data_IF_610351530422
#
_entry.id   IF_610351530422
#
_cell.length_a   1.000
_cell.length_b   1.000
_cell.length_c   1.000
_cell.angle_alpha   90.00
_cell.angle_beta   90.00
_cell.angle_gamma   90.00
#
_symmetry.space_group_name_H-M   'P 1'
#
loop_
_entity.id
_entity.type
_entity.pdbx_description
1 polymer ?
#
# COMPACT_ATOMS: atom_id res chain seq x y z
N UNK A 1 -10.86 -12.99 -7.67
CA UNK A 1 -11.92 -11.55 -6.82
C UNK A 1 -11.43 -12.04 -5.60
N UNK A 2 -11.14 -11.17 -4.45
CA UNK A 2 -10.11 -11.29 -3.04
C UNK A 2 -10.98 -9.45 -2.80
N UNK A 3 -11.59 -9.62 -1.41
CA UNK A 3 -11.76 -8.69 -0.26
C UNK A 3 -10.65 -7.74 0.28
N UNK A 4 -10.17 -6.80 -0.25
CA UNK A 4 -8.95 -6.39 -0.02
C UNK A 4 -9.45 -4.88 1.09
N UNK A 5 -9.20 -4.81 2.47
CA UNK A 5 -9.41 -3.09 3.09
C UNK A 5 -8.74 -3.33 4.17
N UNK A 6 -8.69 -2.40 4.71
CA UNK A 6 -7.37 -1.99 6.02
C UNK A 6 -7.94 -2.90 7.00
N UNK A 7 -9.21 -3.09 7.33
CA UNK A 7 -9.81 -3.95 8.22
C UNK A 7 -9.45 -5.09 8.37
N UNK A 8 -9.68 -6.21 6.93
CA UNK A 8 -9.27 -6.83 6.98
C UNK A 8 -7.68 -7.07 7.32
N UNK A 9 -6.79 -6.46 6.30
CA UNK A 9 -5.84 -6.78 6.32
C UNK A 9 -4.99 -6.22 7.74
N UNK A 10 -5.32 -6.14 8.43
CA UNK A 10 -4.75 -5.63 9.91
C UNK A 10 -5.80 -6.22 11.03
N UNK A 11 -6.32 -7.17 10.44
CA UNK A 11 -7.19 -8.49 12.06
C UNK A 11 -8.17 -7.75 12.42
N UNK A 12 -8.40 -6.67 12.23
CA UNK A 12 -9.51 -5.80 12.83
C UNK A 12 -11.04 -6.21 12.69
N UNK A 13 -11.35 -7.34 11.69
CA UNK A 13 -12.70 -7.80 11.53
C UNK A 13 -12.82 -9.18 11.27
N UNK A 14 -13.87 -9.41 11.66
CA UNK A 14 -14.35 -10.79 11.66
C UNK A 14 -14.21 -11.87 10.09
N UNK A 15 -14.35 -11.25 9.49
CA UNK A 15 -14.32 -11.81 8.02
C UNK A 15 -13.44 -11.78 7.18
N UNK A 16 -12.17 -11.45 7.85
CA UNK A 16 -10.35 -11.10 7.42
C UNK A 16 -10.03 -12.86 7.46
N UNK A 17 -10.19 -13.50 6.56
CA UNK A 17 -9.10 -14.78 6.16
C UNK A 17 -7.79 -14.82 6.35
N UNK A 18 -6.82 -15.30 7.00
CA UNK A 18 -5.44 -15.50 7.52
C UNK A 18 -5.15 -14.08 7.89
N UNK A 19 -3.87 -14.26 8.29
CA UNK A 19 -3.03 -12.84 9.16
C UNK A 19 -2.70 -11.87 7.91
N UNK A 20 -2.23 -10.90 8.83
CA UNK A 20 -1.89 -10.02 7.57
C UNK A 20 -0.45 -9.92 6.97
N UNK A 21 0.33 -10.83 7.78
CA UNK A 21 1.67 -11.94 7.26
C UNK A 21 0.72 -12.46 5.60
N UNK A 22 -0.19 -13.43 5.96
CA UNK A 22 -0.45 -14.14 4.78
C UNK A 22 -1.09 -13.38 3.86
N UNK A 23 -2.42 -12.74 4.17
CA UNK A 23 -2.68 -11.87 3.24
C UNK A 23 -1.82 -11.32 2.05
N UNK A 24 -0.28 -10.39 3.01
CA UNK A 24 0.84 -9.83 2.11
C UNK A 24 1.16 -10.92 1.18
N UNK A 25 1.52 -12.12 1.67
CA UNK A 25 2.30 -12.75 0.54
C UNK A 25 1.50 -13.38 0.14
N UNK A 26 0.02 -13.17 -0.27
CA UNK A 26 -1.00 -14.07 -1.47
C UNK A 26 -0.68 -13.01 -2.40
N UNK A 27 -0.73 -11.69 -1.90
CA UNK A 27 -0.59 -10.92 -2.66
C UNK A 27 0.80 -10.47 -3.66
N UNK A 28 1.47 -10.99 -3.25
CA UNK A 28 2.87 -11.19 -3.68
C UNK A 28 2.80 -11.97 -4.46
N UNK A 29 2.63 -13.14 -4.00
CA UNK A 29 1.98 -14.58 -5.06
C UNK A 29 1.64 -14.63 -6.62
N UNK A 30 0.55 -13.11 -6.17
CA UNK A 30 -0.35 -13.52 -7.24
C UNK A 30 -0.08 -12.44 -8.19
N UNK A 31 0.72 -11.49 -7.93
CA UNK A 31 1.69 -10.74 -8.78
C UNK A 31 2.53 -11.84 -9.67
N UNK A 32 3.52 -12.10 -8.90
CA UNK A 32 4.73 -13.09 -9.69
C UNK A 32 4.23 -13.89 -10.40
N UNK A 33 3.47 -14.97 -10.11
CA UNK A 33 2.49 -16.04 -11.03
C UNK A 33 1.49 -15.17 -11.70
N UNK A 34 1.60 -13.99 -12.24
CA UNK A 34 0.81 -12.94 -13.17
C UNK A 34 -1.06 -13.16 -12.97
N UNK A 35 -1.18 -12.89 -12.12
CA UNK A 35 -2.40 -13.56 -11.16
C UNK A 35 -3.16 -12.31 -10.94
N UNK A 36 -3.90 -11.61 -11.85
CA UNK A 36 -4.18 -10.09 -11.32
C UNK A 36 -5.75 -10.28 -10.65
N UNK A 37 -5.53 -9.77 -9.26
CA UNK A 37 -6.48 -9.28 -8.19
C UNK A 37 -7.36 -8.04 -8.38
N UNK A 38 -8.85 -8.71 -8.93
CA UNK A 38 -9.85 -7.53 -8.49
C UNK A 38 -10.39 -7.59 -7.05
N UNK A 39 -10.54 -6.60 -6.79
CA UNK A 39 -11.24 -5.98 -5.10
C UNK A 39 -12.32 -5.89 -5.31
N UNK A 40 -13.02 -6.51 -4.06
CA UNK A 40 -14.33 -6.35 -3.95
C UNK A 40 -14.30 -5.55 -2.27
N UNK A 41 -15.07 -5.12 -2.10
CA UNK A 41 -15.24 -4.55 -0.29
C UNK A 41 -14.35 -3.49 0.22
N UNK A 42 -13.66 -2.32 -0.96
CA UNK A 42 -12.45 -1.59 -0.55
C UNK A 42 -13.26 -0.64 0.65
N UNK A 43 -14.28 -0.66 0.67
CA UNK A 43 -15.10 -0.16 1.97
C UNK A 43 -15.30 -0.87 3.24
N UNK A 44 -15.40 -2.27 3.37
CA UNK A 44 -15.68 -2.71 4.41
C UNK A 44 -16.80 -2.77 4.61
N UNK A 45 -17.95 -3.03 3.75
CA UNK A 45 -19.41 -2.60 3.94
C UNK A 45 -20.06 -1.35 4.26
N UNK A 46 -19.27 -0.14 3.79
CA UNK A 46 -18.85 1.31 3.95
C UNK A 46 -18.83 1.46 5.83
N UNK A 47 -18.37 0.47 6.04
CA UNK A 47 -17.81 0.79 7.76
C UNK A 47 -16.71 1.88 8.10
N UNK A 48 -15.63 1.66 7.16
CA UNK A 48 -14.37 2.29 7.19
C UNK A 48 -14.80 4.39 6.57
N UNK A 49 -16.33 4.36 5.94
CA UNK A 49 -16.36 5.33 5.65
C UNK A 49 -17.18 6.23 6.76
N UNK A 50 -17.43 5.67 7.95
CA UNK A 50 -17.86 6.35 8.99
C UNK A 50 -17.00 6.02 10.65
N UNK A 51 -16.97 7.51 10.51
CA UNK A 51 -15.88 7.08 11.88
C UNK A 51 -16.39 6.66 13.80
N UNK A 52 -17.30 6.76 13.35
CA UNK A 52 -18.79 5.80 14.65
C UNK A 52 -18.37 4.14 14.27
N UNK A 53 -18.52 3.78 13.03
CA UNK A 53 -18.22 2.45 12.48
C UNK A 53 -16.87 1.64 12.54
N UNK A 54 -16.00 2.50 11.74
CA UNK A 54 -14.70 2.02 11.84
C UNK A 54 -13.67 1.76 12.81
N UNK A 55 -13.06 0.88 13.13
CA UNK A 55 -12.15 0.34 13.96
C UNK A 55 -10.75 0.93 14.16
N UNK A 56 -10.55 1.97 13.35
CA UNK A 56 -9.70 3.08 13.83
C UNK A 56 -9.91 4.23 13.97
N UNK A 57 -11.13 4.30 14.31
CA UNK A 57 -11.71 5.54 15.10
C UNK A 57 -11.98 6.79 14.64
N UNK A 58 -11.57 6.42 13.24
CA UNK A 58 -11.92 7.53 12.09
C UNK A 58 -12.41 7.38 10.85
N UNK A 59 -13.04 7.93 9.83
CA UNK A 59 -13.67 7.79 8.90
C UNK A 59 -12.44 8.08 7.72
N UNK A 60 -12.53 7.03 7.08
CA UNK A 60 -11.33 7.23 5.79
C UNK A 60 -12.58 7.78 4.45
N UNK A 61 -11.91 8.37 3.41
CA UNK A 61 -12.40 8.64 2.26
C UNK A 61 -12.18 8.03 1.71
N UNK A 62 -13.79 7.91 0.46
CA UNK A 62 -13.53 6.91 -0.89
C UNK A 62 -12.05 6.48 -1.38
N UNK A 63 -11.35 7.41 -1.72
CA UNK A 63 -10.19 8.00 -2.74
C UNK A 63 -9.11 6.79 -1.14
N UNK A 64 -9.19 7.40 -0.44
CA UNK A 64 -8.18 6.93 0.61
C UNK A 64 -8.24 5.46 0.66
N UNK A 65 -9.79 4.23 0.96
CA UNK A 65 -9.91 3.20 0.64
C UNK A 65 -9.55 2.77 -0.77
N UNK A 66 -10.19 2.79 -2.33
CA UNK A 66 -9.47 2.82 -3.43
C UNK A 66 -7.83 2.76 -3.64
N UNK A 67 -7.24 3.83 -3.11
CA UNK A 67 -5.91 3.64 -3.60
C UNK A 67 -5.26 2.54 -2.08
N UNK A 68 -5.42 2.66 -0.98
CA UNK A 68 -5.23 1.55 -0.29
C UNK A 68 -5.04 -0.13 -1.29
N UNK A 69 -6.65 -0.02 -1.27
CA UNK A 69 -6.56 -1.49 -2.62
C UNK A 69 -5.44 -1.63 -3.65
N UNK A 70 -5.72 -0.47 -4.13
CA UNK A 70 -4.47 -0.58 -5.41
C UNK A 70 -3.18 -0.88 -5.61
N UNK A 71 -2.86 0.34 -4.01
CA UNK A 71 -1.12 0.22 -3.75
C UNK A 71 -1.15 -1.52 -3.49
N UNK A 72 -1.72 -2.48 -3.38
CA UNK A 72 -1.50 -3.88 -3.07
C UNK A 72 -0.87 -4.60 -4.10
N UNK A 73 0.76 -5.81 -4.22
CA UNK A 73 0.95 -6.37 -5.05
C UNK A 73 -0.35 -7.12 -5.96
N UNK A 74 -0.07 -6.99 -7.19
CA UNK A 74 -0.74 -8.05 -7.96
C UNK A 74 -2.79 -7.55 -8.12
N UNK A 75 -2.90 -6.37 -7.84
CA UNK A 75 -4.29 -5.61 -7.84
C UNK A 75 -4.55 -5.02 -9.31
N UNK A 76 -5.30 -5.26 -10.29
CA UNK A 76 -5.45 -4.73 -11.39
C UNK A 76 -6.78 -3.87 -11.22
N UNK A 77 -7.73 -3.99 -10.50
CA UNK A 77 -9.09 -3.60 -10.58
C UNK A 77 -9.65 -3.36 -9.39
N UNK A 78 -10.64 -2.16 -8.38
CA UNK A 78 -10.69 -2.43 -7.80
C UNK A 78 -12.34 -2.24 -8.18
N UNK A 79 -13.76 -2.84 -7.60
CA UNK A 79 -14.79 -3.19 -7.36
C UNK A 79 -15.65 -2.28 -6.54
N UNK A 80 -15.50 -0.47 -6.39
CA UNK A 80 -16.21 -0.34 -5.29
C UNK A 80 -17.97 -0.20 -5.15
N UNK A 81 -18.28 -0.62 -4.52
CA UNK A 81 -19.98 -0.76 -3.81
C UNK A 81 -20.29 0.79 -4.03
N UNK A 82 -22.26 1.04 -4.23
CA UNK A 82 -22.59 2.56 -4.37
C UNK A 82 -23.76 1.91 -4.56
N UNK A 83 -24.68 2.21 -3.70
CA UNK A 83 -26.04 2.40 -2.98
C UNK A 83 -26.84 3.37 -4.29
N UNK A 84 -26.80 4.66 -5.22
CA UNK A 84 -27.31 6.00 -5.88
C UNK A 84 -26.29 5.98 -6.54
N UNK A 85 -26.60 7.20 -7.39
CA UNK A 85 -25.85 7.63 -8.19
C UNK A 85 -24.79 8.96 -7.66
N UNK A 86 -25.04 9.64 -6.11
CA UNK A 86 -24.63 10.16 -5.94
C UNK A 86 -22.92 9.86 -5.66
N UNK A 87 -22.95 8.48 -4.23
CA UNK A 87 -22.09 7.18 -4.19
C UNK A 87 -21.25 6.97 -5.24
N UNK A 88 -21.86 6.88 -6.51
CA UNK A 88 -21.61 6.39 -7.78
C UNK A 88 -20.37 7.98 -8.02
N UNK A 89 -20.89 9.00 -8.15
CA UNK A 89 -19.74 9.80 -8.06
C UNK A 89 -18.82 10.62 -7.67
N UNK A 90 -19.00 10.39 -6.18
CA UNK A 90 -18.07 10.10 -4.96
C UNK A 90 -16.86 9.15 -5.04
N UNK A 91 -17.43 7.88 -5.87
CA UNK A 91 -16.43 7.26 -6.54
C UNK A 91 -15.35 7.68 -7.24
N UNK A 92 -15.90 8.40 -8.43
CA UNK A 92 -15.24 8.67 -9.50
C UNK A 92 -14.68 9.70 -9.48
N UNK A 93 -14.68 10.43 -8.24
CA UNK A 93 -13.87 11.42 -7.89
C UNK A 93 -12.73 10.99 -7.91
N UNK A 94 -12.34 9.99 -7.26
CA UNK A 94 -10.94 9.20 -7.30
C UNK A 94 -10.12 9.45 -8.69
N UNK A 95 -10.15 9.75 -9.64
CA UNK A 95 -9.45 9.87 -10.95
C UNK A 95 -9.43 11.53 -10.80
N UNK A 96 -10.03 12.61 -10.08
CA UNK A 96 -9.49 13.66 -9.77
C UNK A 96 -8.80 14.19 -8.50
N UNK A 97 -9.00 13.32 -7.74
CA UNK A 97 -8.18 13.37 -5.86
C UNK A 97 -6.47 13.48 -6.65
N UNK A 98 -6.40 14.77 -5.60
CA UNK A 98 -4.94 14.51 -5.66
C UNK A 98 -3.73 13.58 -5.18
N UNK A 99 -2.73 12.92 -5.44
CA UNK A 99 -2.35 12.01 -4.36
C UNK A 99 -2.15 12.51 -3.02
N UNK A 100 -1.85 13.68 -3.06
CA UNK A 100 -2.12 13.77 -1.11
C UNK A 100 -3.45 13.41 -0.43
N UNK A 101 -4.56 13.51 -1.20
CA UNK A 101 -5.41 13.45 -0.63
C UNK A 101 -6.00 12.06 -0.59
N UNK A 102 -5.01 11.18 -1.33
CA UNK A 102 -5.93 9.40 -1.25
C UNK A 102 -4.47 9.09 -0.43
N UNK A 103 -3.66 9.72 0.19
CA UNK A 103 -3.09 9.01 1.39
C UNK A 103 -3.82 8.81 2.58
N UNK A 104 -3.29 7.56 3.02
CA UNK A 104 -3.85 6.61 3.41
C UNK A 104 -2.95 6.00 5.38
N UNK A 105 -1.87 7.24 5.26
CA UNK A 105 -0.78 6.70 5.98
C UNK A 105 -1.29 7.07 7.73
N UNK A 106 -2.27 7.71 7.82
CA UNK A 106 -3.29 7.72 9.08
C UNK A 106 -3.40 6.62 9.78
N UNK A 107 -3.42 5.38 8.65
CA UNK A 107 -3.52 3.79 9.48
C UNK A 107 -2.67 3.06 9.96
N UNK A 108 -1.28 3.49 10.08
CA UNK A 108 -0.11 3.28 10.39
C UNK A 108 -0.07 2.34 12.05
N UNK A 109 -0.86 3.90 12.53
CA UNK A 109 -1.10 3.77 14.14
C UNK A 109 -1.51 2.49 14.74
N UNK A 110 -2.35 2.22 13.77
CA UNK A 110 -2.99 0.34 13.84
C UNK A 110 -2.43 -0.77 13.37
N UNK A 111 -1.26 -0.92 12.84
CA UNK A 111 -0.96 -1.52 12.10
C UNK A 111 -0.49 -3.13 12.93
N UNK A 112 -0.64 -3.99 12.80
CA UNK A 112 -0.61 -5.12 13.47
C UNK A 112 1.15 -5.35 13.99
N UNK A 113 1.83 -5.63 14.66
CA UNK A 113 2.81 -5.79 16.05
C UNK A 113 3.93 -6.41 14.82
N UNK A 114 3.14 -7.71 14.18
CA UNK A 114 3.45 -8.00 12.88
C UNK A 114 4.31 -7.59 11.59
N UNK A 115 3.66 -6.25 11.43
CA UNK A 115 3.85 -5.53 10.43
C UNK A 115 4.99 -4.59 10.57
N UNK A 116 5.35 -4.72 12.15
CA UNK A 116 6.77 -3.69 12.57
C UNK A 116 7.68 -4.08 11.58
N UNK A 117 8.84 -3.30 10.93
CA UNK A 117 9.76 -3.33 10.09
C UNK A 117 9.21 -4.07 9.17
N UNK A 118 8.34 -4.03 8.44
CA UNK A 118 8.13 -4.39 6.48
C UNK A 118 7.11 -3.31 6.45
N UNK A 119 7.57 -2.49 5.12
CA UNK A 119 6.95 -1.83 3.95
C UNK A 119 5.59 -2.54 3.90
N UNK A 120 4.91 -1.85 4.16
CA UNK A 120 2.85 -2.12 3.43
C UNK A 120 3.17 -1.00 2.59
N UNK A 121 4.24 -0.27 2.27
CA UNK A 121 4.40 0.82 0.89
C UNK A 121 3.25 1.80 1.15
N UNK A 122 2.77 2.25 2.05
CA UNK A 122 1.52 3.62 2.19
C UNK A 122 1.49 4.64 2.07
N UNK A 123 3.07 4.76 1.49
CA UNK A 123 3.76 6.32 1.01
C UNK A 123 4.06 7.88 2.37
N UNK A 124 3.41 6.93 3.62
CA UNK A 124 4.13 8.00 5.20
C UNK A 124 5.36 8.35 4.88
N UNK A 125 6.37 7.63 4.20
CA UNK A 125 7.61 8.42 3.82
C UNK A 125 7.77 9.80 2.76
N UNK A 126 6.68 10.19 1.99
CA UNK A 126 7.01 11.36 1.42
C UNK A 126 6.38 12.48 2.11
N UNK A 127 6.52 13.55 1.44
CA UNK A 127 7.74 13.54 0.44
C UNK A 127 8.87 13.38 0.62
N UNK A 128 9.85 12.52 -0.32
CA UNK A 128 11.75 12.08 0.19
C UNK A 128 12.09 13.48 -0.39
N UNK A 129 13.07 14.22 0.29
CA UNK A 129 13.43 14.68 0.26
C UNK A 129 14.51 15.25 -1.48
N UNK A 130 15.09 14.09 -1.92
CA UNK A 130 15.68 13.26 -3.01
C UNK A 130 14.76 12.89 -4.03
N UNK A 131 13.23 13.49 -4.11
CA UNK A 131 12.46 12.90 -5.14
C UNK A 131 11.88 11.41 -5.24
N UNK A 132 12.45 10.65 -3.89
CA UNK A 132 12.24 9.16 -4.74
C UNK A 132 10.54 8.74 -4.02
N UNK A 133 10.46 7.93 -4.84
CA UNK A 133 9.17 7.14 -4.45
C UNK A 133 9.66 5.59 -3.66
N UNK A 134 10.02 6.28 -2.54
CA UNK A 134 10.02 5.37 -1.54
C UNK A 134 9.18 4.26 -1.42
N UNK A 135 7.99 3.63 -1.55
CA UNK A 135 6.95 2.78 -1.71
C UNK A 135 7.20 2.10 -2.64
N UNK A 136 7.04 2.89 -3.95
CA UNK A 136 7.46 1.65 -4.89
C UNK A 136 8.82 1.02 -4.88
N UNK A 137 10.13 2.14 -4.49
CA UNK A 137 11.13 1.38 -4.61
C UNK A 137 10.91 0.00 -3.42
N UNK A 138 10.49 -0.57 -2.41
CA UNK A 138 10.58 -1.35 -1.53
C UNK A 138 9.29 -2.43 -2.76
N UNK A 139 8.54 -1.93 -3.51
CA UNK A 139 7.79 -2.88 -3.43
C UNK A 139 8.40 -3.87 -4.73
N UNK A 140 8.85 -3.04 -5.68
CA UNK A 140 10.13 -3.36 -6.76
C UNK A 140 11.07 -4.71 -6.18
N UNK A 141 12.00 -4.33 -4.78
CA UNK A 141 12.34 -4.84 -4.48
C UNK A 141 12.17 -6.10 -3.74
N UNK A 142 10.85 -5.95 -2.80
CA UNK A 142 10.46 -7.35 -2.26
C UNK A 142 9.71 -8.24 -3.46
N UNK A 143 9.31 -7.66 -4.49
CA UNK A 143 8.73 -8.63 -5.41
C UNK A 143 10.01 -9.24 -6.24
N UNK A 144 10.71 -8.81 -6.68
CA UNK A 144 12.17 -9.69 -7.26
C UNK A 144 12.81 -10.60 -6.38
N UNK A 145 12.86 -9.59 -4.81
CA UNK A 145 13.40 -11.39 -4.03
C UNK A 145 12.23 -12.06 -4.10
N UNK A 146 11.45 -12.26 -4.85
CA UNK A 146 10.46 -13.26 -4.67
C UNK A 146 10.59 -14.01 -6.08
N UNK A 147 11.68 -13.83 -6.90
CA UNK A 147 11.74 -13.96 -8.25
C UNK A 147 11.18 -13.28 -9.41
N UNK A 148 10.42 -12.32 -8.79
CA UNK A 148 9.69 -11.27 -9.99
C UNK A 148 10.55 -10.60 -10.94
N UNK A 149 10.56 -11.35 -12.16
CA UNK A 149 11.84 -10.28 -12.98
C UNK A 149 11.48 -8.98 -13.57
N UNK A 150 10.36 -9.32 -14.09
CA UNK A 150 9.40 -7.82 -14.44
C UNK A 150 9.67 -6.77 -13.07
N UNK A 151 9.43 -6.69 -12.14
CA UNK A 151 9.71 -5.91 -10.73
C UNK A 151 10.92 -5.49 -11.16
N UNK A 152 12.15 -6.47 -11.19
CA UNK A 152 13.43 -6.25 -11.60
C UNK A 152 13.60 -4.94 -12.87
N UNK A 153 12.81 -5.58 -13.80
CA UNK A 153 13.34 -4.91 -15.01
C UNK A 153 12.08 -3.32 -15.13
N UNK A 154 11.24 -3.02 -14.28
CA UNK A 154 10.54 -2.16 -13.75
C UNK A 154 11.17 -1.01 -12.90
N UNK A 155 12.02 -1.95 -12.07
CA UNK A 155 12.92 -0.84 -11.28
C UNK A 155 14.49 -0.02 -11.90
N UNK A 156 14.79 -1.06 -12.62
CA UNK A 156 15.45 -0.75 -13.54
C UNK A 156 15.45 0.63 -14.69
N UNK A 157 14.02 0.89 -15.19
CA UNK A 157 13.52 1.90 -15.66
C UNK A 157 13.47 3.47 -14.63
N UNK A 158 13.56 2.95 -13.65
CA UNK A 158 13.24 4.03 -12.52
C UNK A 158 13.88 5.30 -12.56
N UNK A 159 13.15 6.51 -13.05
CA UNK A 159 14.47 8.05 -13.39
C UNK A 159 15.00 8.21 -11.89
N UNK A 160 14.65 7.60 -10.64
CA UNK A 160 15.29 7.86 -9.36
C UNK A 160 15.19 6.80 -8.58
N UNK A 161 15.98 6.51 -7.86
CA UNK A 161 16.11 4.73 -7.92
C UNK A 161 16.93 5.19 -6.67
N UNK A 162 17.21 3.99 -5.53
CA UNK A 162 17.97 3.88 -4.29
C UNK A 162 18.85 4.31 -4.16
N UNK A 163 19.94 4.16 -5.52
CA UNK A 163 21.53 4.90 -5.30
C UNK A 163 21.13 7.02 -5.26
N UNK A 164 20.02 7.22 -5.36
CA UNK A 164 20.00 8.97 -5.22
C UNK A 164 19.72 9.19 -3.89
N UNK A 165 19.52 7.69 -2.88
CA UNK A 165 19.08 8.15 -1.63
C UNK A 165 20.14 8.73 -0.84
N UNK A 166 19.79 9.98 -0.26
CA UNK A 166 20.38 11.06 0.65
C UNK A 166 20.84 10.47 1.79
N UNK A 167 20.46 9.84 2.55
CA UNK A 167 20.53 8.73 3.61
C UNK A 167 20.45 9.80 4.95
N UNK A 168 19.00 10.58 4.51
CA UNK A 168 18.55 11.53 5.50
C UNK A 168 17.74 11.42 6.93
N UNK A 169 17.43 10.36 6.91
CA UNK A 169 16.56 9.58 7.62
C UNK A 169 15.17 10.29 7.88
N UNK A 170 14.71 11.26 6.82
CA UNK A 170 13.25 12.01 7.19
C UNK A 170 12.33 10.66 6.35
N UNK A 171 12.71 9.77 5.93
CA UNK A 171 11.70 8.98 5.82
C UNK A 171 11.54 7.42 7.12
N UNK A 172 12.54 7.32 7.90
CA UNK A 172 12.71 6.51 9.10
C UNK A 172 11.87 7.44 9.93
N UNK A 173 12.09 8.15 10.58
CA UNK A 173 11.48 9.34 11.52
C UNK A 173 9.81 9.17 11.45
N UNK A 174 9.39 8.73 9.84
CA UNK A 174 8.00 8.94 9.37
C UNK A 174 7.44 7.99 9.20
N UNK A 175 8.36 6.71 9.06
CA UNK A 175 7.16 5.60 9.11
C UNK A 175 6.83 4.91 9.98
N UNK A 176 5.45 4.47 10.44
CA UNK A 176 4.57 4.14 11.42
C UNK A 176 4.85 2.95 11.29
N UNK A 177 5.03 1.55 10.45
CA UNK A 177 5.71 0.79 10.40
C UNK A 177 7.10 0.28 11.42
N UNK A 178 8.12 1.53 11.57
CA UNK A 178 9.70 1.53 12.10
C UNK A 178 10.51 0.68 11.02
N UNK A 179 10.51 0.53 9.92
CA UNK A 179 11.37 0.67 9.06
C UNK A 179 12.33 1.45 8.59
N UNK A 180 13.20 0.94 8.76
CA UNK A 180 14.47 1.55 8.68
C UNK A 180 15.03 1.84 7.27
N UNK A 181 14.20 3.10 6.62
CA UNK A 181 13.97 3.03 5.02
C UNK A 181 15.44 3.45 4.53
N UNK A 182 16.58 4.34 5.07
CA UNK A 182 17.33 4.57 4.36
C UNK A 182 18.27 3.72 4.17
N UNK A 183 18.54 2.85 5.94
CA UNK A 183 19.17 1.68 5.25
C UNK A 183 18.79 0.56 4.52
N UNK A 184 17.32 0.66 4.47
CA UNK A 184 16.84 -0.14 3.24
C UNK A 184 17.41 -0.07 1.75
N UNK A 185 17.21 1.83 1.43
CA UNK A 185 17.90 1.78 0.48
C UNK A 185 19.46 1.35 -0.21
N UNK A 186 20.02 1.35 0.88
CA UNK A 186 21.51 1.01 0.96
C UNK A 186 21.15 -0.53 0.50
N UNK A 187 20.73 -1.64 1.08
CA UNK A 187 20.34 -2.49 0.85
C UNK A 187 19.56 -3.13 -0.89
N UNK A 188 19.08 -2.35 -0.95
CA UNK A 188 18.15 -1.92 -2.34
C UNK A 188 19.24 -1.93 -3.38
N UNK A 189 20.11 -0.51 -2.85
CA UNK A 189 20.65 -0.41 -4.16
C UNK A 189 21.75 -1.74 -4.33
N UNK A 190 22.58 -2.15 -3.68
CA UNK A 190 23.78 -3.34 -3.73
C UNK A 190 22.73 -4.58 -4.23
N UNK A 191 21.53 -4.67 -4.20
CA UNK A 191 20.70 -5.62 -4.97
C UNK A 191 20.41 -5.58 -6.47
N UNK A 192 19.93 -4.43 -6.59
CA UNK A 192 19.86 -4.19 -8.21
C UNK A 192 21.10 -3.34 -9.10
N UNK A 193 22.33 -2.66 -8.51
CA UNK A 193 23.45 -2.56 -8.71
C UNK A 193 22.66 -0.48 -9.15
N UNK A 194 21.74 -0.32 -8.66
CA UNK A 194 21.23 1.11 -9.13
C UNK A 194 20.68 1.81 -7.88
#
# INVERSE_FOLDING_TARGET
MFSINPVYDYGQGDYGIGSAAERHELYCRCQREGVGITVMKPFSGGQLLDAAKSPFGRALTRAQCIQYALDKPGVVTVLPGFGDEKEMREVLQYFDTPAEERDYACLGEFAPPESTGRCVYCKHCHPCPAGLDIALINKYYDLARLGDKLAREHYLTLEKSASDCLACGHCDRRCPFHVPQSQRMETIHAYFGK
#
